data_IF_455793337278
#
_entry.id   IF_455793337278
#
_cell.length_a   1.000
_cell.length_b   1.000
_cell.length_c   1.000
_cell.angle_alpha   90.00
_cell.angle_beta   90.00
_cell.angle_gamma   90.00
#
_symmetry.space_group_name_H-M   'P 1'
#
loop_
_entity.id
_entity.type
_entity.pdbx_description
1 polymer ?
#
# COMPACT_ATOMS: atom_id res chain seq x y z
N UNK A 1 12.22 35.58 -2.82
CA UNK A 1 11.21 34.39 -2.40
C UNK A 1 11.79 33.78 -1.71
N UNK A 2 11.60 33.54 -0.59
CA UNK A 2 12.08 32.73 0.63
C UNK A 2 11.71 31.20 0.18
N UNK A 3 12.55 30.40 0.46
CA UNK A 3 12.05 28.85 -0.16
C UNK A 3 11.92 27.95 1.36
N UNK A 4 10.31 28.27 1.59
CA UNK A 4 10.02 27.60 2.94
C UNK A 4 9.43 26.18 2.70
N UNK A 5 9.93 25.19 2.55
CA UNK A 5 9.29 24.15 2.63
C UNK A 5 9.77 22.83 3.83
N UNK A 6 9.25 22.66 4.60
CA UNK A 6 9.07 21.46 5.64
C UNK A 6 7.61 21.82 5.54
N UNK A 7 6.93 20.56 4.82
CA UNK A 7 5.40 19.78 4.99
C UNK A 7 5.54 18.57 5.72
N UNK A 8 5.07 18.41 6.78
CA UNK A 8 4.95 17.53 7.76
C UNK A 8 3.71 17.25 7.23
N UNK A 9 3.82 15.96 6.94
CA UNK A 9 1.87 14.69 6.63
C UNK A 9 2.29 13.94 7.18
N UNK A 10 0.97 14.06 8.37
CA UNK A 10 0.67 12.61 9.08
C UNK A 10 -0.33 11.91 8.51
N UNK A 11 -0.11 10.54 8.32
CA UNK A 11 -1.46 9.82 7.87
C UNK A 11 -2.23 8.83 8.89
N UNK A 12 -3.12 8.76 8.93
CA UNK A 12 -3.67 7.95 10.01
C UNK A 12 -3.26 6.40 9.96
N UNK A 13 -2.84 6.23 11.19
CA UNK A 13 -2.21 5.01 11.91
C UNK A 13 -3.37 4.04 12.59
N UNK A 14 -3.07 2.42 12.22
CA UNK A 14 -3.69 0.99 12.74
C UNK A 14 -2.88 0.73 13.70
N UNK A 15 -3.84 0.58 15.18
CA UNK A 15 -3.07 -0.20 16.04
C UNK A 15 -3.13 -1.55 15.47
N UNK A 16 -2.47 -2.77 16.00
CA UNK A 16 -2.65 -4.10 15.62
C UNK A 16 -4.07 -4.71 15.59
N UNK A 17 -4.56 -4.38 16.67
CA UNK A 17 -6.05 -4.58 16.93
C UNK A 17 -7.06 -4.39 15.25
N UNK A 18 -6.97 -2.92 15.19
CA UNK A 18 -7.65 -2.14 14.07
C UNK A 18 -7.02 -2.87 12.99
N UNK A 19 -5.90 -3.07 12.59
CA UNK A 19 -5.27 -3.61 11.35
C UNK A 19 -5.81 -5.09 11.65
N UNK A 20 -5.81 -6.17 12.42
CA UNK A 20 -6.40 -7.90 12.19
C UNK A 20 -7.93 -7.43 11.38
N UNK A 21 -8.69 -6.52 11.99
CA UNK A 21 -9.58 -6.34 11.82
C UNK A 21 -10.00 -6.18 10.48
N UNK A 22 -9.35 -4.81 10.00
CA UNK A 22 -9.41 -4.66 8.33
C UNK A 22 -8.67 -5.94 7.55
N UNK A 23 -7.67 -6.47 7.95
CA UNK A 23 -6.67 -7.00 7.12
C UNK A 23 -7.05 -8.80 7.25
N UNK A 24 -8.02 -9.04 8.32
CA UNK A 24 -7.85 -10.49 8.89
C UNK A 24 -7.03 -11.20 8.96
N UNK A 25 -5.52 -10.60 9.43
CA UNK A 25 -4.04 -10.94 9.71
C UNK A 25 -4.36 -10.43 11.39
N UNK A 26 -4.21 -11.74 12.01
CA UNK A 26 -4.07 -11.64 13.78
C UNK A 26 -2.81 -11.60 14.26
N UNK A 27 -2.65 -10.37 15.34
CA UNK A 27 -1.72 -9.70 15.93
C UNK A 27 -0.27 -11.02 15.96
N UNK A 28 -0.63 -12.44 15.99
CA UNK A 28 0.66 -13.32 16.16
C UNK A 28 1.22 -13.23 14.72
N UNK A 29 0.28 -13.39 13.57
CA UNK A 29 1.12 -13.40 12.23
C UNK A 29 1.51 -12.36 11.76
N UNK A 30 1.01 -11.07 12.32
CA UNK A 30 1.57 -9.87 11.94
C UNK A 30 3.23 -10.15 12.89
N UNK A 31 3.36 -10.12 13.93
CA UNK A 31 4.85 -10.63 14.32
C UNK A 31 5.67 -11.46 13.98
N UNK A 32 5.14 -12.49 13.15
CA UNK A 32 5.24 -13.64 12.69
C UNK A 32 6.55 -13.21 10.94
N UNK A 33 5.17 -12.49 10.16
CA UNK A 33 5.70 -11.69 8.68
C UNK A 33 6.28 -10.80 8.97
N UNK A 34 6.37 -9.71 10.59
CA UNK A 34 7.59 -8.72 10.65
C UNK A 34 8.99 -9.38 10.92
N UNK A 35 8.78 -10.70 11.90
CA UNK A 35 9.76 -11.30 12.49
C UNK A 35 10.92 -11.92 11.03
N UNK A 36 10.25 -11.85 10.21
CA UNK A 36 10.72 -12.42 8.83
C UNK A 36 10.92 -11.37 7.48
N UNK A 37 11.00 -10.19 7.68
CA UNK A 37 11.18 -9.11 7.34
C UNK A 37 10.14 -8.32 6.22
N UNK A 38 9.28 -9.49 5.94
CA UNK A 38 7.95 -9.44 4.84
C UNK A 38 7.15 -7.78 5.44
N UNK A 39 7.33 -7.20 6.95
CA UNK A 39 6.51 -6.15 7.39
C UNK A 39 7.70 -5.47 7.97
N UNK A 40 7.77 -4.26 7.46
CA UNK A 40 8.62 -3.23 7.97
C UNK A 40 8.76 -3.22 9.82
N UNK A 41 9.97 -2.74 10.16
CA UNK A 41 10.46 -2.87 11.57
C UNK A 41 9.73 -1.77 12.46
N UNK A 42 9.52 -1.64 13.47
CA UNK A 42 8.68 -0.81 14.80
C UNK A 42 9.77 -0.42 15.17
N UNK A 43 10.46 0.99 15.42
CA UNK A 43 11.42 1.41 15.96
C UNK A 43 10.73 2.22 17.52
N UNK A 44 11.54 1.73 18.66
CA UNK A 44 11.31 2.45 19.81
C UNK A 44 10.19 2.19 20.37
N UNK A 45 8.79 1.72 19.74
CA UNK A 45 7.33 2.21 20.27
C UNK A 45 7.23 0.19 20.90
N UNK A 46 6.23 0.92 21.97
CA UNK A 46 5.70 -0.69 23.15
C UNK A 46 4.31 -1.25 22.45
N UNK A 47 3.94 -0.60 21.32
CA UNK A 47 3.01 -1.17 20.49
C UNK A 47 3.08 -0.63 19.11
N UNK A 48 2.36 -1.70 18.32
CA UNK A 48 2.65 -1.71 16.81
C UNK A 48 1.47 -0.69 16.53
N UNK A 49 2.00 0.24 15.71
CA UNK A 49 2.04 1.11 14.44
C UNK A 49 1.96 0.41 13.39
N UNK A 50 0.40 0.79 12.50
CA UNK A 50 0.63 0.33 10.50
C UNK A 50 -0.06 1.68 9.98
N UNK A 51 0.74 1.83 9.19
CA UNK A 51 -0.09 2.40 8.21
C UNK A 51 -0.75 1.81 7.21
N UNK A 52 -1.75 2.84 6.16
CA UNK A 52 -2.95 2.18 5.95
C UNK A 52 -2.41 1.25 4.46
N UNK A 53 -1.02 1.72 4.05
CA UNK A 53 -0.23 0.97 3.15
C UNK A 53 0.30 -0.74 3.46
N UNK A 54 0.51 -0.64 4.92
CA UNK A 54 0.65 -2.11 5.42
C UNK A 54 -0.15 -2.92 5.74
N UNK A 55 -1.80 -2.05 6.02
CA UNK A 55 -3.33 -2.84 5.81
C UNK A 55 -3.26 -3.46 4.74
N UNK A 56 -2.71 -2.77 3.62
CA UNK A 56 -3.34 -3.38 2.45
C UNK A 56 -2.23 -4.28 2.17
N UNK A 57 -1.04 -3.91 2.38
CA UNK A 57 -0.30 -5.50 2.22
C UNK A 57 -0.02 -6.70 3.01
N UNK A 58 -0.62 -6.25 4.35
CA UNK A 58 -1.04 -7.75 5.31
C UNK A 58 -2.32 -8.18 4.55
N UNK A 59 -3.17 -7.42 4.21
CA UNK A 59 -4.70 -8.16 3.34
C UNK A 59 -3.87 -9.25 1.62
N UNK A 60 -3.47 -8.40 0.85
CA UNK A 60 -2.73 -9.17 -0.37
C UNK A 60 -1.89 -10.17 0.16
N UNK A 61 -0.74 -10.41 1.28
CA UNK A 61 -0.37 -10.97 1.49
C UNK A 61 -0.74 -12.53 2.36
N UNK A 62 -2.02 -12.45 2.88
CA UNK A 62 -2.93 -13.46 3.24
C UNK A 62 -3.99 -13.82 2.15
N UNK A 63 -4.38 -13.33 1.21
CA UNK A 63 -4.43 -13.49 -0.30
C UNK A 63 -3.31 -14.84 -0.54
N UNK A 64 -2.42 -14.45 -0.50
CA UNK A 64 -1.49 -14.85 -1.79
C UNK A 64 -1.07 -16.31 -0.93
N UNK A 65 -1.26 -16.03 1.15
CA UNK A 65 -0.93 -17.32 2.12
C UNK A 65 -2.27 -19.00 1.51
N UNK A 66 -3.07 -17.97 1.63
CA UNK A 66 -4.09 -18.74 1.33
C UNK A 66 -4.31 -19.38 0.34
N UNK A 67 -3.88 -18.76 -0.95
CA UNK A 67 -3.49 -19.43 -2.47
C UNK A 67 -2.41 -20.31 -2.65
N UNK A 68 -1.57 -20.60 -1.34
CA UNK A 68 -0.08 -21.47 -1.46
C UNK A 68 0.74 -20.93 -1.53
N UNK A 69 0.89 -19.41 -1.73
CA UNK A 69 2.46 -18.68 -2.17
C UNK A 69 3.28 -19.15 -0.91
N UNK A 70 4.84 -18.89 -1.28
CA UNK A 70 5.45 -18.99 -0.34
C UNK A 70 6.28 -17.77 -0.08
N UNK A 71 6.35 -17.41 1.54
CA UNK A 71 7.48 -16.35 2.04
C UNK A 71 8.41 -15.86 0.85
N UNK A 72 8.82 -16.79 0.46
CA UNK A 72 9.71 -16.02 -0.58
C UNK A 72 9.35 -15.14 -1.78
N UNK A 73 8.05 -15.62 -2.35
CA UNK A 73 6.67 -14.73 -3.26
C UNK A 73 6.22 -13.53 -2.31
N UNK A 74 5.94 -14.07 -1.36
CA UNK A 74 5.00 -12.68 -0.57
C UNK A 74 6.16 -11.31 -0.49
N UNK A 75 7.46 -12.20 -0.11
CA UNK A 75 8.41 -10.81 -0.05
C UNK A 75 9.43 -10.24 -1.30
N UNK A 76 8.74 -10.81 -2.62
CA UNK A 76 8.93 -10.44 -3.53
C UNK A 76 8.15 -9.39 -4.13
N UNK A 77 6.44 -10.12 -3.91
CA UNK A 77 5.75 -9.45 -4.69
C UNK A 77 4.86 -8.08 -3.78
N UNK A 78 4.56 -8.61 -2.73
CA UNK A 78 3.62 -7.85 -1.66
C UNK A 78 3.79 -6.51 -1.50
N UNK A 79 4.98 -6.06 -1.58
CA UNK A 79 5.13 -4.50 -1.82
C UNK A 79 4.55 -3.81 -2.84
N UNK A 80 4.90 -4.39 -3.93
CA UNK A 80 4.59 -3.52 -5.16
C UNK A 80 2.92 -4.08 -5.33
N UNK A 81 2.30 -4.94 -4.99
CA UNK A 81 1.13 -4.71 -4.85
C UNK A 81 0.30 -4.09 -4.04
N UNK A 82 0.73 -3.60 -2.88
CA UNK A 82 0.74 -3.07 -1.83
C UNK A 82 0.50 -1.40 -2.12
N UNK A 83 1.77 -0.84 -3.01
CA UNK A 83 1.62 0.14 -3.79
C UNK A 83 0.49 0.78 -4.78
N UNK A 84 0.19 -0.04 -5.49
CA UNK A 84 -0.93 -0.12 -6.86
C UNK A 84 -2.47 -0.16 -5.60
N UNK A 85 -2.42 -1.25 -4.75
CA UNK A 85 -3.78 -1.07 -4.19
C UNK A 85 -4.07 0.11 -3.13
N UNK A 86 -2.72 0.67 -2.42
CA UNK A 86 -3.22 1.87 -1.59
C UNK A 86 -3.65 3.20 -2.51
N UNK A 87 -3.22 3.18 -3.81
CA UNK A 87 -3.19 4.29 -4.53
C UNK A 87 -4.77 4.09 -4.82
N UNK A 88 -4.99 3.16 -5.49
CA UNK A 88 -6.53 2.72 -6.01
C UNK A 88 -7.69 3.01 -4.75
N UNK A 89 -7.25 2.61 -3.32
CA UNK A 89 -7.84 2.78 -2.19
C UNK A 89 -8.09 4.46 -1.96
N UNK A 90 -6.73 5.24 -1.91
CA UNK A 90 -6.97 6.66 -2.12
C UNK A 90 -7.53 7.60 -2.93
N UNK A 91 -8.43 6.70 -4.08
CA UNK A 91 -8.87 7.28 -5.18
C UNK A 91 -10.50 6.89 -5.26
N UNK A 92 -10.74 6.46 -3.88
CA UNK A 92 -12.51 5.81 -3.97
C UNK A 92 -12.86 6.79 -2.99
N UNK A 93 -13.81 7.21 -3.25
CA UNK A 93 -14.88 8.55 -2.77
C UNK A 93 -14.71 8.32 -1.51
N UNK A 94 -14.71 9.23 -0.79
CA UNK A 94 -14.23 9.39 0.70
C UNK A 94 -13.55 8.67 1.44
N UNK A 95 -12.26 8.01 0.98
CA UNK A 95 -11.40 7.80 1.71
C UNK A 95 -10.13 8.65 2.25
N UNK A 96 -10.84 9.91 2.01
CA UNK A 96 -9.33 10.99 2.78
C UNK A 96 -9.61 11.77 3.13
N UNK A 97 -9.59 12.29 4.45
CA UNK A 97 -9.92 13.79 4.84
C UNK A 97 -8.65 14.37 5.15
N UNK A 98 -8.63 15.46 3.87
CA UNK A 98 -7.40 16.65 4.76
C UNK A 98 -7.54 17.24 5.91
N UNK A 99 -7.39 18.23 6.49
CA UNK A 99 -6.75 18.55 7.48
C UNK A 99 -5.49 19.64 7.84
N UNK A 100 -5.74 20.97 6.90
CA UNK A 100 -4.15 21.38 6.65
C UNK A 100 -4.95 22.61 7.47
N UNK A 101 -3.34 23.29 7.57
CA UNK A 101 -3.01 24.50 8.53
C UNK A 101 -3.24 25.83 7.17
N UNK A 102 -3.77 25.88 6.33
CA UNK A 102 -3.62 26.64 5.14
C UNK A 102 -4.79 25.77 3.83
N UNK A 103 -5.26 26.58 2.98
CA UNK A 103 -6.04 25.97 1.77
C UNK A 103 -5.12 25.68 1.10
N UNK A 104 -4.17 26.41 0.67
CA UNK A 104 -3.02 26.40 -0.55
C UNK A 104 -1.99 24.65 0.33
N UNK A 105 -1.89 24.47 1.17
CA UNK A 105 -1.57 23.17 1.95
C UNK A 105 -2.37 21.83 1.57
N UNK A 106 -3.61 22.38 1.72
CA UNK A 106 -5.05 21.57 1.59
C UNK A 106 -4.81 21.00 0.03
N UNK A 107 -5.30 21.99 -0.75
CA UNK A 107 -4.67 22.06 -2.23
C UNK A 107 -3.64 20.78 -2.84
N UNK A 108 -2.55 21.53 -2.08
CA UNK A 108 -1.51 20.66 -2.82
C UNK A 108 -1.10 19.52 -2.32
N UNK A 109 -1.64 18.49 -0.94
CA UNK A 109 -1.89 17.36 -0.63
C UNK A 109 -2.70 17.09 -1.47
N UNK A 110 -4.23 17.62 -1.42
CA UNK A 110 -4.95 16.86 -3.08
C UNK A 110 -4.54 16.40 -4.06
N UNK A 111 -3.68 17.07 -4.52
CA UNK A 111 -3.23 17.48 -5.92
C UNK A 111 -2.18 15.96 -5.92
N UNK A 112 -1.50 15.91 -4.79
CA UNK A 112 -0.44 14.70 -4.47
C UNK A 112 -0.87 13.77 -4.69
N UNK A 113 -2.33 13.49 -4.10
CA UNK A 113 -3.15 12.21 -3.53
C UNK A 113 -3.89 11.87 -4.51
N UNK A 114 -4.32 12.85 -5.67
CA UNK A 114 -5.06 12.29 -7.18
C UNK A 114 -3.81 12.20 -8.01
N UNK A 115 -3.01 13.19 -7.71
CA UNK A 115 -1.86 12.81 -8.97
C UNK A 115 -1.62 10.96 -8.57
N UNK A 116 -1.09 10.98 -7.25
CA UNK A 116 -1.05 9.02 -6.99
C UNK A 116 -1.56 8.20 -7.60
N UNK A 117 -2.66 8.69 -7.05
CA UNK A 117 -4.47 7.20 -7.58
C UNK A 117 -4.11 7.38 -8.69
N UNK A 118 -4.45 8.32 -9.98
CA UNK A 118 -4.35 8.58 -10.75
C UNK A 118 -3.13 7.76 -11.87
N UNK A 119 -2.17 7.36 -11.05
CA UNK A 119 -1.12 6.41 -11.77
C UNK A 119 -0.66 5.33 -11.70
N UNK A 120 -2.03 4.84 -10.74
CA UNK A 120 -2.06 2.81 -10.85
C UNK A 120 -3.16 2.73 -12.10
N UNK A 121 -2.74 2.66 -13.43
CA UNK A 121 -3.19 1.84 -14.51
C UNK A 121 -3.44 0.49 -13.90
N UNK A 122 -2.56 -0.26 -13.26
CA UNK A 122 -2.38 -1.83 -12.66
C UNK A 122 -3.92 -1.97 -12.13
N UNK A 123 -4.48 -3.12 -12.88
CA UNK A 123 -5.80 -3.55 -12.15
C UNK A 123 -5.30 -4.78 -11.38
N UNK A 124 -4.46 -5.62 -12.23
CA UNK A 124 -4.45 -7.59 -12.01
C UNK A 124 -2.57 -7.59 -11.38
N UNK A 125 -2.85 -8.69 -10.90
CA UNK A 125 -1.74 -8.96 -10.72
C UNK A 125 -1.93 -10.30 -11.26
N UNK A 126 -0.54 -10.89 -11.93
CA UNK A 126 -0.23 -12.43 -11.61
C UNK A 126 0.40 -12.99 -11.26
N UNK A 127 0.44 -13.88 -10.68
CA UNK A 127 1.49 -14.83 -9.86
C UNK A 127 1.98 -15.95 -10.84
N UNK A 128 2.50 -16.70 -11.39
CA UNK A 128 2.89 -17.90 -11.99
C UNK A 128 3.02 -19.19 -11.27
N UNK A 129 2.03 -19.73 -11.53
CA UNK A 129 2.76 -21.63 -10.66
C UNK A 129 2.86 -22.53 -11.80
N UNK A 130 3.92 -23.45 -11.20
CA UNK A 130 4.90 -23.40 -10.04
C UNK A 130 5.32 -22.23 -9.87
N UNK A 131 5.92 -21.51 -8.72
CA UNK A 131 6.37 -20.65 -8.21
C UNK A 131 8.05 -20.62 -9.14
N UNK A 132 8.14 -19.38 -9.46
CA UNK A 132 9.93 -19.55 -10.72
C UNK A 132 10.87 -19.04 -9.72
N UNK A 133 11.85 -19.30 -9.68
CA UNK A 133 13.13 -18.26 -8.95
C UNK A 133 13.69 -17.25 -9.62
N UNK A 134 13.47 -17.36 -10.54
CA UNK A 134 14.24 -16.00 -11.90
C UNK A 134 13.36 -14.35 -11.64
N UNK A 135 11.98 -14.96 -10.24
CA UNK A 135 10.89 -14.11 -10.24
C UNK A 135 11.31 -12.63 -9.96
N UNK A 136 12.96 -12.47 -9.10
CA UNK A 136 13.19 -11.21 -7.89
C UNK A 136 13.98 -9.91 -8.90
N UNK A 137 13.49 -10.48 -9.47
CA UNK A 137 14.45 -9.04 -10.72
C UNK A 137 12.89 -8.33 -11.73
N UNK A 138 12.29 -9.34 -12.21
CA UNK A 138 11.16 -9.02 -13.02
C UNK A 138 9.38 -8.99 -12.75
N UNK A 139 9.58 -8.65 -11.36
CA UNK A 139 8.32 -8.48 -10.55
C UNK A 139 7.15 -7.99 -11.27
N UNK A 140 7.25 -6.52 -11.79
CA UNK A 140 6.82 -5.58 -12.94
C UNK A 140 6.13 -6.32 -14.17
N UNK A 141 6.60 -7.14 -14.48
CA UNK A 141 6.53 -7.87 -15.66
C UNK A 141 5.24 -8.95 -15.26
N UNK A 142 4.56 -8.82 -14.03
CA UNK A 142 3.26 -9.77 -13.63
C UNK A 142 2.45 -8.55 -13.24
N UNK A 143 2.77 -7.16 -13.13
CA UNK A 143 1.30 -6.19 -13.31
C UNK A 143 0.76 -5.71 -14.51
N UNK A 144 -0.69 -5.82 -14.33
CA UNK A 144 -1.49 -6.13 -16.16
C UNK A 144 -2.74 -4.61 -15.51
N UNK A 145 -2.66 -4.21 -16.62
CA UNK A 145 -3.56 -3.23 -16.52
C UNK A 145 -5.52 -3.94 -16.85
N UNK A 146 -5.04 -5.02 -18.16
CA UNK A 146 -6.30 -5.77 -17.84
C UNK A 146 -6.47 -7.06 -18.52
N UNK A 147 -7.40 -7.89 -17.87
CA UNK A 147 -7.25 -9.34 -17.97
C UNK A 147 -7.26 -9.61 -19.58
N UNK A 148 -7.13 -8.59 -20.60
CA UNK A 148 -6.38 -9.14 -21.96
C UNK A 148 -4.91 -9.06 -22.18
N UNK A 149 -4.12 -8.77 -21.06
CA UNK A 149 -2.63 -8.65 -20.92
C UNK A 149 -1.96 -10.12 -20.55
N UNK A 150 -3.05 -10.64 -19.93
CA UNK A 150 -2.88 -12.10 -19.08
C UNK A 150 -2.41 -12.60 -19.95
N UNK A 151 -2.50 -12.87 -21.40
CA UNK A 151 -2.38 -14.07 -22.61
C UNK A 151 -0.59 -14.36 -22.75
N UNK A 152 -0.15 -13.03 -22.75
CA UNK A 152 1.45 -12.81 -22.71
C UNK A 152 2.25 -13.71 -21.63
N UNK A 153 1.48 -13.65 -20.30
CA UNK A 153 2.15 -14.39 -19.27
C UNK A 153 1.55 -16.12 -19.77
N UNK A 154 0.49 -16.57 -19.82
CA UNK A 154 0.36 -17.70 -19.68
C UNK A 154 0.66 -18.63 -21.41
N UNK A 155 1.15 -18.08 -21.82
CA UNK A 155 2.01 -18.36 -22.94
C UNK A 155 3.29 -18.92 -22.94
N UNK A 156 3.76 -18.31 -21.66
CA UNK A 156 5.05 -18.29 -21.40
C UNK A 156 6.03 -20.24 -20.78
N UNK A 157 6.60 -20.22 -21.54
CA UNK A 157 7.05 -21.70 -21.42
C UNK A 157 7.13 -22.11 -19.90
N UNK A 158 6.69 -22.98 -19.62
CA UNK A 158 6.65 -23.68 -17.94
C UNK A 158 5.52 -22.55 -16.79
N UNK A 159 4.40 -21.41 -17.78
CA UNK A 159 3.64 -21.52 -16.80
C UNK A 159 2.11 -22.29 -17.17
N UNK A 160 1.56 -22.37 -16.26
CA UNK A 160 0.40 -23.47 -16.93
C UNK A 160 -0.74 -22.56 -15.96
N UNK A 161 -0.72 -22.24 -14.74
CA UNK A 161 -1.64 -21.82 -14.45
C UNK A 161 -0.98 -20.42 -13.41
N UNK A 162 -2.03 -19.68 -12.81
CA UNK A 162 -1.33 -18.45 -11.37
C UNK A 162 -2.65 -17.99 -10.81
N UNK A 163 -2.42 -17.70 -10.11
CA UNK A 163 -3.38 -16.68 -8.95
C UNK A 163 -3.32 -14.97 -9.34
N UNK A 164 -4.56 -14.92 -9.84
CA UNK A 164 -5.03 -13.35 -10.13
C UNK A 164 -5.40 -12.63 -8.68
N UNK A 165 -4.93 -11.26 -8.65
CA UNK A 165 -5.10 -10.47 -7.27
C UNK A 165 -5.90 -9.43 -8.67
N UNK A 166 -7.00 -9.15 -8.56
CA UNK A 166 -7.67 -7.56 -8.32
C UNK A 166 -7.71 -6.83 -7.28
N UNK A 167 -6.70 -5.97 -7.74
CA UNK A 167 -6.49 -4.75 -6.81
C UNK A 167 -7.32 -3.98 -6.42
N UNK A 168 -8.92 -3.67 -7.14
CA UNK A 168 -9.08 -2.80 -7.50
C UNK A 168 -10.21 -2.90 -5.88
N UNK A 169 -10.60 -4.51 -6.23
CA UNK A 169 -11.40 -5.46 -5.48
C UNK A 169 -10.27 -5.63 -4.03
N UNK A 170 -9.07 -5.76 -3.69
CA UNK A 170 -8.76 -5.24 -2.80
C UNK A 170 -8.94 -4.03 -1.96
N UNK A 171 -8.44 -2.64 -2.71
CA UNK A 171 -8.79 -1.76 -2.27
C UNK A 171 -10.37 -1.08 -1.70
N UNK A 172 -10.97 -1.60 -2.06
CA UNK A 172 -13.01 -1.41 -2.01
C UNK A 172 -12.83 -2.26 -0.63
N UNK A 173 -12.64 -3.74 -0.84
CA UNK A 173 -12.05 -4.60 0.62
C UNK A 173 -11.80 -3.95 1.81
N UNK A 174 -10.97 -3.44 1.62
CA UNK A 174 -10.30 -2.27 2.87
C UNK A 174 -10.34 -1.11 3.13
N UNK A 175 -11.35 -0.78 1.97
CA UNK A 175 -12.28 0.71 2.42
C UNK A 175 -13.41 0.23 3.40
N UNK A 176 -14.18 -0.91 2.57
CA UNK A 176 -15.63 -1.02 3.53
C UNK A 176 -14.79 -1.83 4.77
N UNK A 177 -13.95 -1.81 5.21
CA UNK A 177 -13.49 -2.63 6.62
C UNK A 177 -12.73 -1.53 7.34
N UNK A 178 -12.23 -0.92 6.82
CA UNK A 178 -11.57 0.48 7.28
C UNK A 178 -12.45 1.85 8.23
N UNK A 179 -11.93 2.37 9.03
CA UNK A 179 -12.77 3.35 9.65
C UNK A 179 -12.24 4.73 8.63
N UNK A 180 -13.05 5.27 7.43
CA UNK A 180 -13.29 5.95 6.77
C UNK A 180 -13.45 7.41 7.28
N UNK A 181 -12.91 8.67 6.86
CA UNK A 181 -11.90 8.65 6.26
C UNK A 181 -10.63 8.68 6.67
N UNK A 182 -9.75 8.24 5.81
CA UNK A 182 -8.46 8.45 6.71
C UNK A 182 -8.38 9.83 6.84
N UNK A 183 -7.45 10.31 8.00
CA UNK A 183 -7.47 11.40 8.68
C UNK A 183 -5.83 12.11 7.91
N UNK A 184 -5.61 12.97 6.58
CA UNK A 184 -4.20 13.22 6.68
C UNK A 184 -3.45 14.53 7.22
N UNK A 185 -3.14 14.98 8.14
CA UNK A 185 -2.95 16.22 8.75
C UNK A 185 -1.69 17.07 8.18
N UNK A 186 -1.54 18.22 7.79
CA UNK A 186 -0.49 18.66 6.89
C UNK A 186 -0.07 20.22 7.89
N UNK A 187 1.21 20.34 8.12
CA UNK A 187 1.54 21.50 8.20
C UNK A 187 2.75 22.09 7.67
N UNK A 188 2.35 23.71 7.41
CA UNK A 188 3.56 24.07 6.66
C UNK A 188 4.12 24.38 7.82
N UNK A 189 5.54 24.18 7.54
CA UNK A 189 6.46 24.89 8.59
C UNK A 189 7.07 26.04 8.38
N UNK A 190 7.01 27.24 8.55
CA UNK A 190 7.90 28.66 8.39
C UNK A 190 9.09 28.31 9.19
N UNK A 191 10.49 28.50 7.96
CA UNK A 191 11.43 28.60 8.95
C UNK A 191 10.81 30.32 9.43
N UNK A 192 11.33 30.62 10.69
CA UNK A 192 11.32 32.27 11.54
C UNK A 192 13.19 31.94 10.99
N UNK A 193 13.46 33.37 10.38
CA UNK A 193 14.56 33.66 9.84
C UNK A 193 15.03 34.45 11.41
N UNK A 194 15.97 33.57 11.68
CA UNK A 194 16.24 34.00 13.02
C UNK A 194 16.90 35.04 13.26
N UNK A 195 16.30 36.20 13.93
CA UNK A 195 16.66 37.17 13.84
C UNK A 195 18.02 37.64 15.16
N UNK A 196 18.88 37.79 14.69
CA UNK A 196 20.25 38.07 15.68
C UNK A 196 19.79 39.44 16.13
N UNK A 197 19.16 39.34 17.84
CA UNK A 197 19.39 40.31 18.80
C UNK A 197 20.46 40.42 19.50
#
# INVERSE_FOLDING_TARGET
MSNNHIEYTDQAEFSAGEAAEISGVNPVLQRHWRKRGLLPHIEGERNARFSISEVVRMTIMQRLTEGGISIKGLQAFSGLAAHHATAKLMGLPGSVAIKADSPEAEAEERRRIESWASHSKVRYVFWPLPERDDLEGRIAQYLRADLSDLHELVDQEGVFHGLLIDLEAVAKLVHSRAKMPLETHVVTARLLDGGAE
#
